data_IF_989943817585
#
_entry.id   IF_989943817585
#
_cell.length_a   1.000
_cell.length_b   1.000
_cell.length_c   1.000
_cell.angle_alpha   90.00
_cell.angle_beta   90.00
_cell.angle_gamma   90.00
#
_symmetry.space_group_name_H-M   'P 1'
#
loop_
_entity.id
_entity.type
_entity.pdbx_description
1 polymer ?
#
# COMPACT_ATOMS: atom_id res chain seq x y z
N UNK A 1 -19.89 39.55 30.78
CA UNK A 1 -18.89 38.73 31.03
C UNK A 1 -19.00 37.39 32.22
N UNK A 2 -18.22 36.80 31.84
CA UNK A 2 -17.49 35.95 30.96
C UNK A 2 -18.08 34.96 30.56
N UNK A 3 -17.85 34.13 29.26
CA UNK A 3 -16.33 33.54 29.50
C UNK A 3 -16.31 32.11 29.03
N UNK A 4 -16.73 31.08 28.70
CA UNK A 4 -17.20 29.82 28.21
C UNK A 4 -16.32 29.17 26.84
N UNK A 5 -15.37 28.65 27.56
CA UNK A 5 -13.98 28.16 26.85
C UNK A 5 -14.55 26.40 26.17
N UNK A 6 -14.41 26.14 24.85
CA UNK A 6 -14.26 24.89 24.82
C UNK A 6 -12.91 24.67 24.75
N UNK A 7 -12.99 22.81 26.16
CA UNK A 7 -12.03 22.01 25.67
C UNK A 7 -12.19 20.88 25.62
N UNK A 8 -11.85 20.45 24.44
CA UNK A 8 -11.89 19.32 23.47
C UNK A 8 -11.33 18.41 24.33
N UNK A 9 -11.73 16.99 24.76
CA UNK A 9 -11.16 16.26 25.45
C UNK A 9 -10.71 14.72 24.50
N UNK A 10 -9.59 14.53 24.08
CA UNK A 10 -8.88 13.97 23.34
C UNK A 10 -8.42 12.59 24.82
N UNK A 11 -8.28 11.91 24.86
CA UNK A 11 -7.80 11.03 26.03
C UNK A 11 -6.86 10.07 25.27
N UNK A 12 -5.86 10.65 24.76
CA UNK A 12 -4.68 9.86 24.57
C UNK A 12 -4.14 8.54 25.58
N UNK A 13 -4.22 7.61 25.45
CA UNK A 13 -3.49 6.63 26.57
C UNK A 13 -2.04 6.69 26.59
N UNK A 14 -1.62 7.24 27.33
CA UNK A 14 -0.12 7.13 27.82
C UNK A 14 0.16 6.08 27.84
N UNK A 15 1.18 5.45 27.18
CA UNK A 15 2.08 4.53 27.69
C UNK A 15 3.33 4.66 27.99
N UNK A 16 3.61 4.84 29.27
CA UNK A 16 4.30 5.28 30.26
C UNK A 16 5.51 4.03 30.84
N UNK A 17 6.81 3.92 29.60
CA UNK A 17 7.43 3.24 29.77
C UNK A 17 8.90 3.51 31.02
N UNK A 18 9.22 2.84 31.98
CA UNK A 18 9.41 2.97 33.48
C UNK A 18 11.12 3.36 32.97
N UNK A 19 11.27 4.83 33.95
CA UNK A 19 12.95 4.91 33.88
C UNK A 19 13.70 4.34 34.61
N UNK A 20 14.69 3.46 33.84
CA UNK A 20 15.53 3.07 35.11
C UNK A 20 17.57 3.72 35.38
N UNK A 21 17.26 3.83 36.67
CA UNK A 21 18.43 5.18 36.98
C UNK A 21 19.74 4.80 36.56
N UNK A 22 20.73 5.30 37.01
CA UNK A 22 22.10 5.33 37.10
C UNK A 22 23.00 4.63 36.38
N UNK A 23 24.44 5.15 36.29
CA UNK A 23 25.37 4.74 35.55
C UNK A 23 26.66 5.43 34.81
N UNK A 24 27.19 6.34 36.03
CA UNK A 24 27.99 6.86 34.77
C UNK A 24 29.09 6.22 34.05
N UNK A 25 30.21 7.31 33.23
CA UNK A 25 31.17 6.84 32.99
C UNK A 25 30.96 5.79 31.38
N UNK A 26 30.86 6.41 30.38
CA UNK A 26 31.66 6.20 28.95
C UNK A 26 31.49 7.32 27.90
N UNK A 27 32.53 8.12 27.68
CA UNK A 27 33.03 8.39 26.80
C UNK A 27 33.26 8.07 25.31
N UNK A 28 31.91 7.69 24.95
CA UNK A 28 31.92 6.97 23.50
C UNK A 28 32.23 7.75 22.32
N UNK A 29 33.92 7.27 22.23
CA UNK A 29 34.38 7.86 20.81
C UNK A 29 32.99 7.45 20.09
N UNK A 30 32.43 8.72 18.55
CA UNK A 30 31.43 8.80 17.70
C UNK A 30 32.31 8.09 16.47
N UNK A 31 31.84 7.23 16.27
CA UNK A 31 31.98 6.50 14.98
C UNK A 31 32.18 7.56 13.60
N UNK A 32 33.31 7.97 12.89
CA UNK A 32 33.89 8.57 12.21
C UNK A 32 33.39 8.32 11.08
N UNK A 33 32.15 8.98 10.48
CA UNK A 33 31.25 8.86 9.35
C UNK A 33 31.65 9.45 7.90
N UNK A 34 32.98 10.27 7.73
CA UNK A 34 33.57 10.79 6.65
C UNK A 34 33.89 9.85 5.60
N UNK A 35 33.71 8.79 5.82
CA UNK A 35 33.80 7.89 4.64
C UNK A 35 33.03 7.71 3.76
N UNK A 36 31.71 8.24 4.03
CA UNK A 36 30.42 8.19 3.03
C UNK A 36 30.46 9.69 1.64
N UNK A 37 31.05 10.55 2.62
CA UNK A 37 31.07 11.94 1.86
C UNK A 37 32.18 12.15 1.03
N UNK A 38 33.44 11.06 1.19
CA UNK A 38 34.32 11.44 -0.01
C UNK A 38 34.12 10.71 -1.32
N UNK A 39 33.58 10.00 -1.54
CA UNK A 39 33.27 9.79 -2.99
C UNK A 39 32.06 10.60 -3.61
N UNK A 40 31.10 11.53 -3.00
CA UNK A 40 29.84 12.45 -3.46
C UNK A 40 30.76 13.68 -3.73
N UNK A 41 31.72 13.89 -2.93
CA UNK A 41 32.75 15.35 -2.45
C UNK A 41 33.58 15.69 -3.52
N UNK A 42 33.27 15.44 -5.02
CA UNK A 42 34.00 15.64 -6.06
C UNK A 42 32.91 17.49 -6.59
N UNK A 43 32.07 17.97 -6.15
CA UNK A 43 31.74 19.35 -6.54
C UNK A 43 31.72 20.60 -5.58
N UNK A 44 32.67 21.07 -5.17
CA UNK A 44 33.18 22.20 -4.43
C UNK A 44 31.80 23.44 -3.96
N UNK A 45 30.95 23.43 -4.69
CA UNK A 45 29.77 24.23 -4.91
C UNK A 45 28.40 23.85 -4.17
N UNK A 46 27.96 22.45 -3.85
CA UNK A 46 27.49 21.61 -3.51
C UNK A 46 27.60 21.33 -2.09
N UNK A 47 29.10 21.52 -1.40
CA UNK A 47 29.64 21.40 0.03
C UNK A 47 29.02 22.79 0.57
N UNK A 48 29.12 23.97 -0.33
CA UNK A 48 28.94 25.53 0.72
C UNK A 48 27.84 25.73 0.72
N UNK A 49 26.91 25.01 -0.43
CA UNK A 49 25.23 25.29 0.23
C UNK A 49 25.14 24.44 1.78
N UNK A 50 25.43 23.17 1.96
CA UNK A 50 25.04 21.75 2.51
C UNK A 50 25.42 22.41 4.03
N UNK A 51 26.73 23.22 3.77
CA UNK A 51 27.51 24.05 5.38
C UNK A 51 26.91 24.90 5.67
N UNK A 52 26.55 25.98 4.64
CA UNK A 52 25.94 26.78 5.61
C UNK A 52 24.22 26.66 5.83
N UNK A 53 23.34 25.94 5.71
CA UNK A 53 22.20 25.23 5.86
C UNK A 53 22.15 24.57 7.42
N UNK A 54 23.12 23.81 7.59
CA UNK A 54 23.31 22.79 8.27
C UNK A 54 23.47 23.58 9.99
N UNK A 55 23.66 24.75 10.25
CA UNK A 55 23.97 25.70 11.38
C UNK A 55 22.43 26.09 11.48
N UNK A 56 21.90 26.42 10.66
CA UNK A 56 20.50 26.95 11.28
C UNK A 56 19.25 26.24 11.63
N UNK A 57 19.92 24.97 11.80
CA UNK A 57 18.82 24.22 12.85
C UNK A 57 18.77 23.42 14.08
N UNK A 58 19.88 23.99 14.66
CA UNK A 58 20.15 23.63 15.99
C UNK A 58 19.47 24.45 17.13
N UNK A 59 18.12 23.89 17.70
CA UNK A 59 17.56 24.67 18.44
C UNK A 59 16.13 24.15 18.69
N UNK A 60 16.32 22.68 19.21
CA UNK A 60 14.69 21.83 20.29
C UNK A 60 15.29 20.80 20.26
N UNK A 61 15.36 20.48 21.96
CA UNK A 61 15.49 19.45 22.74
C UNK A 61 15.95 17.98 22.51
N UNK A 62 16.41 17.49 23.57
CA UNK A 62 17.00 15.94 24.05
C UNK A 62 15.81 15.51 24.68
N UNK A 63 15.50 13.99 23.79
CA UNK A 63 15.46 13.38 24.68
C UNK A 63 15.30 11.60 24.17
N UNK A 64 16.17 10.55 24.44
CA UNK A 64 15.47 9.33 24.01
C UNK A 64 16.88 8.92 22.73
N UNK A 65 17.90 8.16 22.75
CA UNK A 65 18.48 7.65 21.62
C UNK A 65 17.51 7.21 20.62
N UNK A 66 17.42 7.43 19.82
CA UNK A 66 17.66 6.23 18.32
C UNK A 66 17.33 7.76 17.12
N UNK A 67 19.17 8.06 16.61
CA UNK A 67 18.73 9.12 15.64
C UNK A 67 18.24 9.00 14.31
N UNK A 68 16.83 8.68 14.21
CA UNK A 68 15.91 8.90 12.69
C UNK A 68 16.26 9.52 12.51
N UNK A 69 16.39 10.49 13.03
CA UNK A 69 16.31 12.16 12.52
C UNK A 69 17.63 12.49 11.51
N UNK A 70 18.60 11.66 12.18
CA UNK A 70 19.61 11.79 11.34
C UNK A 70 19.38 11.29 9.48
N UNK A 71 18.75 10.26 9.82
CA UNK A 71 18.53 9.32 8.36
C UNK A 71 17.66 10.15 7.48
N UNK A 72 17.00 11.07 8.59
CA UNK A 72 15.85 11.55 7.48
C UNK A 72 16.15 13.27 7.31
N UNK A 73 16.48 13.52 7.92
CA UNK A 73 17.65 15.00 7.14
C UNK A 73 18.11 14.59 5.88
N UNK A 74 19.09 13.18 5.97
CA UNK A 74 19.10 13.37 4.77
C UNK A 74 18.31 12.68 3.02
N UNK A 75 17.01 12.39 3.84
CA UNK A 75 15.78 12.14 3.46
C UNK A 75 15.21 13.49 3.33
N UNK A 76 15.08 14.43 4.04
CA UNK A 76 14.29 15.70 3.72
C UNK A 76 15.78 17.14 2.86
N UNK A 77 16.79 16.45 2.58
CA UNK A 77 17.89 17.09 1.93
C UNK A 77 17.56 16.71 0.62
N UNK A 78 17.67 15.43 0.33
CA UNK A 78 17.20 15.14 -0.74
C UNK A 78 16.03 15.40 -1.45
N UNK A 79 14.74 15.11 -0.72
CA UNK A 79 13.45 15.79 -1.13
C UNK A 79 13.50 17.28 -1.70
N UNK A 80 14.32 18.26 -0.68
CA UNK A 80 14.35 19.47 -1.24
C UNK A 80 15.08 19.61 -2.41
N UNK A 81 16.30 19.09 -2.52
CA UNK A 81 16.98 18.84 -4.19
C UNK A 81 16.21 18.44 -5.37
N UNK A 82 15.38 17.48 -5.11
CA UNK A 82 14.75 16.22 -6.15
C UNK A 82 13.84 17.02 -6.80
N UNK A 83 12.73 18.12 -5.57
CA UNK A 83 11.54 18.35 -6.03
C UNK A 83 11.41 19.97 -7.03
N UNK A 84 13.02 20.37 -7.11
CA UNK A 84 13.38 21.45 -8.07
C UNK A 84 14.03 20.93 -9.58
N UNK A 85 13.16 21.55 -10.30
CA UNK A 85 13.36 20.95 -11.57
C UNK A 85 14.54 21.30 -12.42
N UNK A 86 15.52 21.36 -11.42
CA UNK A 86 17.05 21.72 -12.05
C UNK A 86 18.03 21.10 -12.62
N UNK A 87 18.46 21.38 -13.57
CA UNK A 87 19.97 20.24 -13.95
C UNK A 87 20.61 19.15 -12.94
N UNK A 88 20.79 19.77 -11.73
CA UNK A 88 21.25 18.74 -10.47
C UNK A 88 20.36 17.74 -10.54
N UNK A 89 19.10 17.63 -10.56
CA UNK A 89 18.10 16.62 -10.10
C UNK A 89 18.57 15.24 -11.13
N UNK A 90 19.06 16.07 -12.72
CA UNK A 90 19.57 15.16 -13.78
C UNK A 90 21.00 14.54 -13.51
N UNK A 91 21.70 15.80 -13.31
CA UNK A 91 23.41 14.92 -13.07
C UNK A 91 22.90 14.10 -11.79
N UNK A 92 22.42 14.16 -11.08
CA UNK A 92 22.16 13.17 -9.83
C UNK A 92 21.78 11.77 -9.90
N UNK A 93 20.57 11.86 -10.69
CA UNK A 93 19.91 10.59 -11.42
C UNK A 93 21.02 9.36 -12.12
N UNK A 94 21.73 10.61 -13.33
CA UNK A 94 22.80 10.19 -13.65
C UNK A 94 23.72 9.30 -13.08
N UNK A 95 24.19 10.54 -12.20
CA UNK A 95 25.21 9.27 -11.48
C UNK A 95 25.01 8.27 -10.59
N UNK A 96 23.62 8.55 -10.34
CA UNK A 96 22.72 7.01 -9.60
C UNK A 96 22.75 5.62 -10.13
N UNK A 97 22.13 6.38 -11.74
CA UNK A 97 22.20 5.30 -12.74
C UNK A 97 23.61 4.49 -13.06
N UNK A 98 24.86 5.57 -13.08
CA UNK A 98 25.90 4.83 -13.40
C UNK A 98 26.05 4.08 -12.47
N UNK A 99 26.18 4.09 -11.36
CA UNK A 99 26.29 3.53 -10.13
C UNK A 99 25.53 2.87 -8.99
N UNK A 100 24.37 2.20 -9.52
CA UNK A 100 23.77 1.96 -8.75
C UNK A 100 24.25 0.61 -8.16
N UNK A 101 24.99 -0.17 -8.69
CA UNK A 101 25.21 -1.49 -7.83
C UNK A 101 26.30 -0.96 -6.53
N UNK A 102 27.33 -0.11 -6.66
CA UNK A 102 27.66 0.48 -5.56
C UNK A 102 27.26 1.33 -4.44
N UNK A 103 25.66 2.63 -5.00
CA UNK A 103 24.56 2.69 -3.72
C UNK A 103 24.27 1.18 -3.33
N UNK A 104 24.09 0.48 -3.71
CA UNK A 104 23.37 -0.81 -3.21
C UNK A 104 24.53 -1.30 -1.82
N UNK A 105 25.76 -1.89 -2.57
CA UNK A 105 26.75 -1.88 -1.51
C UNK A 105 26.78 -0.95 -0.11
N UNK A 106 26.83 0.50 -0.29
CA UNK A 106 26.69 1.19 0.59
C UNK A 106 25.97 1.22 1.86
N UNK A 107 24.20 0.71 0.53
CA UNK A 107 23.04 0.69 1.32
C UNK A 107 23.43 -0.67 2.50
N UNK A 108 23.20 -1.81 1.86
CA UNK A 108 23.76 -2.75 2.53
C UNK A 108 24.14 -2.66 3.74
N UNK A 109 25.82 -2.14 3.64
CA UNK A 109 26.56 -2.08 4.85
C UNK A 109 25.79 -0.85 5.99
N UNK A 110 24.57 0.04 5.75
CA UNK A 110 23.91 0.66 6.59
C UNK A 110 22.97 -0.32 7.09
N UNK A 111 22.77 -1.09 6.52
CA UNK A 111 21.23 -2.30 6.67
C UNK A 111 22.29 -2.88 8.36
N UNK A 112 23.11 -3.44 7.73
CA UNK A 112 24.34 -4.57 8.58
C UNK A 112 24.56 -3.69 10.00
N UNK A 113 24.92 -2.58 10.04
CA UNK A 113 25.02 -2.20 11.24
C UNK A 113 23.50 -1.46 11.86
N UNK A 114 22.42 -1.14 11.60
CA UNK A 114 21.28 -0.83 12.19
C UNK A 114 20.88 -2.05 12.21
N UNK A 115 21.01 -3.25 11.81
CA UNK A 115 21.21 -4.77 12.27
C UNK A 115 21.04 -5.16 13.08
N UNK A 116 22.91 -4.84 13.51
CA UNK A 116 23.51 -4.99 14.42
C UNK A 116 22.89 -4.07 15.96
N UNK A 117 22.80 -3.02 15.58
CA UNK A 117 22.05 -2.02 16.80
C UNK A 117 20.94 -3.06 17.23
N UNK A 118 19.95 -3.05 15.96
CA UNK A 118 18.91 -3.77 16.98
C UNK A 118 18.34 -4.71 17.78
N UNK A 119 19.43 -5.72 16.91
CA UNK A 119 19.79 -7.37 18.22
C UNK A 119 20.97 -7.26 19.40
N UNK A 120 21.53 -5.84 19.71
CA UNK A 120 22.38 -6.07 20.98
C UNK A 120 21.57 -5.06 21.66
N UNK A 121 20.39 -4.44 20.80
CA UNK A 121 19.36 -3.69 22.11
C UNK A 121 18.32 -4.25 22.32
N UNK A 122 17.80 -5.50 21.75
CA UNK A 122 17.01 -6.54 21.74
C UNK A 122 15.75 -5.51 21.29
N UNK A 123 15.55 -4.70 20.79
CA UNK A 123 14.03 -4.02 20.24
C UNK A 123 13.53 -4.50 18.89
N UNK A 124 14.15 -6.09 18.35
CA UNK A 124 13.50 -6.26 17.69
C UNK A 124 14.42 -7.59 16.93
N UNK A 125 14.12 -7.84 16.01
CA UNK A 125 14.20 -9.11 15.00
C UNK A 125 15.60 -9.06 14.21
N UNK A 126 14.95 -8.26 13.12
CA UNK A 126 15.06 -7.44 11.80
C UNK A 126 14.25 -5.89 11.54
N UNK A 127 15.14 -6.06 10.21
CA UNK A 127 14.22 -5.08 9.48
C UNK A 127 13.35 -5.46 8.59
N UNK A 128 11.80 -4.94 8.57
CA UNK A 128 10.44 -4.97 7.43
C UNK A 128 10.61 -3.48 6.78
N UNK A 129 10.73 -3.44 5.59
CA UNK A 129 10.33 -2.66 4.63
C UNK A 129 8.50 -2.81 4.33
N UNK A 130 7.81 -2.34 4.43
CA UNK A 130 6.80 -1.75 3.53
C UNK A 130 6.87 -0.67 2.76
N UNK A 131 6.77 -1.18 1.91
CA UNK A 131 6.38 0.28 0.57
C UNK A 131 4.95 -0.37 0.25
N UNK A 132 4.00 0.88 0.31
CA UNK A 132 2.94 1.34 -0.20
C UNK A 132 2.62 2.38 -1.01
N UNK A 133 1.74 2.30 -2.15
CA UNK A 133 1.72 3.58 -2.26
C UNK A 133 2.06 3.58 -4.29
N UNK A 134 2.36 2.61 -4.65
CA UNK A 134 3.23 2.05 -5.85
C UNK A 134 2.45 2.26 -6.73
N UNK A 135 1.23 2.39 -6.77
CA UNK A 135 -0.02 2.97 -7.56
C UNK A 135 0.33 4.39 -7.75
N UNK A 136 1.24 5.72 -7.36
CA UNK A 136 2.29 6.28 -8.19
C UNK A 136 2.98 6.49 -8.93
N UNK A 137 3.78 5.40 -9.08
CA UNK A 137 4.61 4.71 -9.93
C UNK A 137 3.74 4.88 -11.25
N UNK A 138 4.39 5.49 -12.45
CA UNK A 138 4.31 4.62 -13.61
C UNK A 138 4.50 3.72 -14.19
N UNK A 139 3.63 3.44 -15.31
CA UNK A 139 3.88 2.06 -15.99
C UNK A 139 5.30 1.28 -16.20
N UNK A 140 6.07 2.60 -17.11
CA UNK A 140 7.03 2.16 -17.71
C UNK A 140 7.73 2.24 -16.21
N UNK A 141 7.96 3.29 -15.19
CA UNK A 141 8.96 3.16 -14.19
C UNK A 141 8.49 1.60 -13.62
N UNK A 142 7.66 0.88 -13.45
CA UNK A 142 7.30 -0.31 -12.54
C UNK A 142 7.47 -1.27 -13.46
N UNK A 143 7.81 -0.93 -14.93
CA UNK A 143 8.15 -2.06 -15.62
C UNK A 143 10.04 -2.36 -15.63
N UNK A 144 10.59 -0.89 -15.68
CA UNK A 144 12.22 -0.65 -15.19
C UNK A 144 12.03 -1.49 -13.73
N UNK A 145 11.94 -1.16 -12.95
CA UNK A 145 11.90 -1.08 -10.97
C UNK A 145 11.71 -3.15 -11.14
N UNK A 146 10.77 -3.40 -11.32
CA UNK A 146 10.12 -4.68 -10.78
C UNK A 146 10.54 -5.49 -12.13
N UNK A 147 10.67 -5.55 -13.32
CA UNK A 147 11.19 -6.51 -14.37
C UNK A 147 12.77 -6.38 -14.92
N UNK A 148 12.87 -4.70 -15.63
CA UNK A 148 14.13 -5.01 -16.23
C UNK A 148 15.38 -4.91 -15.36
N UNK A 149 15.09 -3.88 -14.29
CA UNK A 149 16.12 -3.89 -13.23
C UNK A 149 15.79 -4.42 -11.85
N UNK A 150 14.95 -5.65 -12.11
CA UNK A 150 14.80 -6.40 -10.85
C UNK A 150 16.17 -6.74 -9.80
N UNK A 151 16.85 -6.57 -10.82
CA UNK A 151 18.14 -7.47 -9.99
C UNK A 151 18.54 -6.24 -9.20
N UNK A 152 18.60 -4.97 -9.06
CA UNK A 152 18.86 -3.77 -8.25
C UNK A 152 17.54 -3.91 -6.97
N UNK A 153 16.54 -4.59 -7.14
CA UNK A 153 15.85 -4.67 -6.39
C UNK A 153 16.32 -5.97 -4.93
N UNK A 154 16.57 -6.61 -5.94
CA UNK A 154 17.82 -8.16 -5.68
C UNK A 154 18.09 -7.68 -4.64
N UNK A 155 19.45 -6.61 -5.16
CA UNK A 155 20.88 -6.38 -4.47
C UNK A 155 20.41 -5.80 -2.95
N UNK A 156 19.23 -5.69 -3.01
CA UNK A 156 19.16 -4.62 -1.05
C UNK A 156 18.79 -6.12 -0.16
N UNK A 157 19.79 -5.97 0.65
CA UNK A 157 20.14 -7.13 1.35
C UNK A 157 18.78 -6.45 2.66
N UNK A 158 17.37 -6.62 2.38
CA UNK A 158 16.42 -6.49 3.32
C UNK A 158 15.16 -7.22 3.40
N UNK A 159 14.35 -7.40 3.97
CA UNK A 159 13.11 -8.46 3.83
C UNK A 159 12.42 -7.24 3.54
N UNK A 160 11.66 -7.26 2.02
CA UNK A 160 10.73 -5.96 1.49
C UNK A 160 9.29 -6.89 1.09
N UNK A 161 8.06 -6.02 2.05
CA UNK A 161 6.74 -6.07 1.41
C UNK A 161 6.60 -5.01 0.40
N UNK A 162 5.92 -5.23 -1.15
CA UNK A 162 5.62 -4.14 -1.68
C UNK A 162 4.37 -4.33 -2.43
N UNK A 163 3.57 -3.36 -1.85
CA UNK A 163 2.14 -3.83 -3.07
C UNK A 163 2.60 -3.01 -4.44
N UNK A 164 1.62 -3.54 -5.06
CA UNK A 164 1.77 -3.43 -6.61
C UNK A 164 0.50 -2.62 -6.91
N UNK A 165 0.58 -1.74 -8.47
CA UNK A 165 -0.98 -2.32 -9.19
C UNK A 165 -1.26 -2.90 -9.42
N UNK A 166 -2.71 -3.66 -9.28
CA UNK A 166 -2.79 -4.82 -9.86
C UNK A 166 -3.16 -5.33 -11.51
N UNK A 167 -3.07 -3.84 -12.16
CA UNK A 167 -2.88 -3.83 -13.79
C UNK A 167 -1.16 -4.32 -13.95
N UNK A 168 -0.64 -3.42 -12.98
CA UNK A 168 1.27 -4.11 -13.77
C UNK A 168 1.02 -5.00 -13.09
N UNK A 169 0.68 -5.66 -11.97
CA UNK A 169 0.67 -7.23 -11.67
C UNK A 169 0.38 -8.04 -12.58
N UNK A 170 -0.51 -8.16 -13.38
CA UNK A 170 -1.33 -8.98 -14.13
C UNK A 170 -0.35 -9.23 -15.70
N UNK A 171 0.25 -7.95 -16.35
CA UNK A 171 1.04 -8.29 -17.14
C UNK A 171 2.07 -8.41 -17.00
N UNK A 172 2.87 -8.50 -16.01
CA UNK A 172 4.43 -8.78 -15.59
C UNK A 172 4.41 -10.31 -15.20
N UNK A 173 3.05 -10.62 -14.03
CA UNK A 173 3.14 -11.94 -13.93
C UNK A 173 3.18 -13.23 -15.39
N UNK A 174 3.46 -12.54 -15.95
CA UNK A 174 3.73 -13.12 -17.64
C UNK A 174 5.00 -13.12 -17.50
N UNK A 175 5.92 -12.06 -17.54
CA UNK A 175 6.96 -12.17 -17.02
C UNK A 175 8.02 -13.03 -16.43
N UNK A 176 8.69 -14.44 -16.91
CA UNK A 176 8.97 -15.05 -16.29
C UNK A 176 10.60 -14.93 -15.04
N UNK A 177 10.36 -13.36 -14.53
CA UNK A 177 11.50 -13.07 -13.48
C UNK A 177 10.60 -12.81 -12.34
N UNK A 178 9.68 -13.12 -12.26
CA UNK A 178 8.80 -13.34 -10.77
C UNK A 178 9.42 -14.55 -10.22
N UNK A 179 10.35 -14.99 -10.40
CA UNK A 179 10.80 -16.31 -9.94
C UNK A 179 11.50 -15.68 -8.07
N UNK A 180 11.66 -14.61 -8.49
CA UNK A 180 11.84 -14.02 -7.14
C UNK A 180 11.28 -13.36 -6.16
N UNK A 181 9.93 -12.47 -6.64
CA UNK A 181 9.01 -12.31 -5.56
C UNK A 181 7.84 -13.62 -5.33
N UNK A 182 7.65 -13.43 -4.36
CA UNK A 182 6.04 -14.41 -3.86
C UNK A 182 4.92 -13.56 -3.75
N UNK A 183 4.60 -13.51 -4.94
CA UNK A 183 3.15 -12.99 -5.34
C UNK A 183 2.57 -13.02 -4.22
N UNK A 184 1.88 -12.59 -3.03
CA UNK A 184 0.51 -12.56 -2.68
C UNK A 184 -0.21 -11.89 -2.92
N UNK A 185 -1.21 -12.54 -3.44
CA UNK A 185 -2.79 -12.07 -3.69
C UNK A 185 -3.68 -12.39 -2.74
N UNK A 186 -4.70 -11.08 -2.15
CA UNK A 186 -5.43 -11.58 -1.14
C UNK A 186 -6.60 -12.74 -1.62
N UNK A 187 -6.54 -14.23 -1.58
CA UNK A 187 -8.00 -14.42 -2.22
C UNK A 187 -9.11 -14.25 -1.90
N UNK A 188 -10.40 -13.89 -3.04
CA UNK A 188 -11.69 -14.20 -2.92
C UNK A 188 -11.99 -15.46 -2.32
N UNK A 189 -13.07 -15.41 -1.31
CA UNK A 189 -13.32 -16.16 -0.90
C UNK A 189 -14.88 -16.91 -0.91
N UNK A 190 -14.84 -17.91 -1.43
CA UNK A 190 -15.75 -18.70 -1.69
C UNK A 190 -17.20 -19.19 -0.82
N UNK A 191 -18.21 -18.33 -0.78
CA UNK A 191 -19.14 -17.83 0.37
C UNK A 191 -19.31 -19.34 0.56
N UNK A 192 -20.37 -19.86 -0.67
CA UNK A 192 -21.22 -21.46 -0.56
C UNK A 192 -19.83 -22.62 -0.05
N UNK A 193 -18.93 -22.63 -0.38
CA UNK A 193 -17.81 -23.53 -0.55
C UNK A 193 -17.29 -24.15 1.23
N UNK A 194 -16.70 -22.92 2.09
CA UNK A 194 -16.44 -22.44 2.99
C UNK A 194 -17.25 -22.22 4.43
N UNK A 195 -17.44 -23.26 5.22
CA UNK A 195 -18.47 -22.87 6.42
C UNK A 195 -17.94 -21.63 7.45
N UNK A 196 -19.01 -20.88 7.68
CA UNK A 196 -18.74 -19.56 8.36
C UNK A 196 -17.93 -18.46 7.55
N UNK A 197 -18.18 -18.81 6.52
CA UNK A 197 -17.27 -17.56 5.48
C UNK A 197 -17.81 -16.38 5.86
N UNK A 198 -19.00 -16.46 5.70
CA UNK A 198 -20.31 -15.20 5.80
C UNK A 198 -20.05 -14.27 6.90
N UNK A 199 -19.84 -15.09 8.40
CA UNK A 199 -20.04 -14.29 9.43
C UNK A 199 -18.15 -13.83 9.60
N UNK A 200 -17.34 -14.58 8.96
CA UNK A 200 -15.66 -14.10 8.76
C UNK A 200 -15.87 -12.56 8.40
N UNK A 201 -16.18 -12.59 6.94
CA UNK A 201 -16.88 -11.52 5.85
C UNK A 201 -17.48 -10.48 6.54
N UNK A 202 -18.88 -10.74 7.88
CA UNK A 202 -19.12 -9.86 8.94
C UNK A 202 -18.38 -9.30 9.48
N UNK A 203 -17.39 -10.14 10.22
CA UNK A 203 -16.71 -9.65 11.29
C UNK A 203 -15.58 -8.37 10.59
N UNK A 204 -15.49 -8.61 9.50
CA UNK A 204 -14.44 -7.71 8.72
C UNK A 204 -15.05 -6.11 8.94
N UNK A 205 -16.21 -5.82 8.65
CA UNK A 205 -17.47 -4.84 8.61
C UNK A 205 -17.13 -4.23 10.29
N UNK A 206 -17.95 -5.73 10.99
CA UNK A 206 -18.21 -4.89 12.53
C UNK A 206 -16.84 -4.68 13.43
N UNK A 207 -15.84 -5.35 13.10
CA UNK A 207 -14.28 -4.57 13.94
C UNK A 207 -14.25 -3.40 13.42
N UNK A 208 -14.72 -2.88 12.37
CA UNK A 208 -14.92 -1.15 11.85
C UNK A 208 -15.63 -0.62 12.19
N UNK A 209 -17.18 -0.65 12.16
CA UNK A 209 -18.04 -0.20 12.59
C UNK A 209 -19.23 -0.69 13.64
N UNK A 210 -20.26 -0.07 14.01
CA UNK A 210 -21.10 -1.12 15.06
C UNK A 210 -22.26 -0.96 14.19
N UNK A 211 -22.52 -2.76 13.96
CA UNK A 211 -23.57 -3.31 13.34
C UNK A 211 -24.88 -2.55 13.07
N UNK A 212 -25.31 -2.47 14.53
CA UNK A 212 -26.82 -2.18 15.11
C UNK A 212 -26.94 -1.03 15.10
N UNK A 213 -26.09 0.10 14.71
CA UNK A 213 -26.09 1.56 14.55
C UNK A 213 -26.34 1.72 12.63
N UNK A 214 -25.90 1.09 11.86
CA UNK A 214 -26.20 1.48 10.93
C UNK A 214 -26.82 0.14 9.89
N UNK A 215 -26.87 -0.89 10.22
CA UNK A 215 -27.60 -1.96 9.53
C UNK A 215 -28.79 -2.19 10.34
N UNK A 216 -29.88 -2.49 9.60
CA UNK A 216 -30.87 -3.37 9.78
C UNK A 216 -31.10 -4.68 9.32
N UNK A 217 -31.50 -5.43 10.72
CA UNK A 217 -31.55 -6.86 10.90
C UNK A 217 -31.34 -7.85 9.24
N UNK A 218 -30.49 -8.30 8.81
CA UNK A 218 -30.27 -9.06 7.36
C UNK A 218 -29.34 -7.76 6.60
N UNK A 219 -29.10 -6.47 6.17
CA UNK A 219 -28.60 -6.01 5.24
C UNK A 219 -27.35 -6.33 5.30
N UNK A 220 -26.27 -7.06 6.52
CA UNK A 220 -25.32 -6.78 6.16
C UNK A 220 -24.91 -8.02 5.24
N UNK A 221 -25.89 -8.80 5.92
CA UNK A 221 -25.84 -10.40 5.08
C UNK A 221 -25.79 -9.81 4.00
N UNK A 222 -26.47 -9.39 3.24
CA UNK A 222 -27.00 -9.06 1.62
C UNK A 222 -25.86 -8.50 1.48
N UNK A 223 -25.08 -7.17 1.70
CA UNK A 223 -24.02 -6.93 1.58
C UNK A 223 -22.78 -7.97 0.85
N UNK A 224 -22.93 -8.82 2.22
CA UNK A 224 -21.94 -9.79 2.07
C UNK A 224 -22.50 -10.46 0.85
N UNK A 225 -23.42 -11.58 0.72
CA UNK A 225 -23.68 -12.27 -0.58
C UNK A 225 -23.32 -11.43 -1.50
N UNK A 226 -23.72 -9.91 -1.97
CA UNK A 226 -23.63 -9.44 -3.19
C UNK A 226 -21.82 -9.16 -3.73
N UNK A 227 -21.27 -8.96 -2.53
CA UNK A 227 -19.57 -8.96 -2.45
C UNK A 227 -19.10 -10.00 -3.37
N UNK A 228 -19.87 -11.60 -3.28
CA UNK A 228 -19.28 -12.77 -3.73
C UNK A 228 -18.16 -12.89 -3.04
N UNK A 229 -17.92 -13.07 -1.78
CA UNK A 229 -16.70 -12.88 -0.89
C UNK A 229 -15.39 -12.12 -1.59
N UNK A 230 -15.53 -10.75 -2.04
CA UNK A 230 -14.42 -10.07 -2.05
C UNK A 230 -14.26 -9.17 -0.90
N UNK A 231 -13.58 -8.91 -0.08
CA UNK A 231 -13.32 -8.03 1.13
C UNK A 231 -13.45 -6.48 0.13
N UNK A 232 -12.74 -6.41 -1.13
CA UNK A 232 -12.82 -4.96 -1.47
C UNK A 232 -14.06 -4.43 -2.09
N UNK A 233 -14.79 -5.39 -2.65
CA UNK A 233 -15.98 -5.22 -3.20
C UNK A 233 -17.03 -4.63 -1.65
N UNK A 234 -16.95 -5.86 -0.58
CA UNK A 234 -18.06 -5.59 0.34
C UNK A 234 -17.36 -4.00 0.95
N UNK A 235 -16.33 -4.09 1.25
CA UNK A 235 -16.12 -2.51 1.63
C UNK A 235 -16.76 -1.09 1.16
N UNK A 236 -16.72 -1.45 -0.44
CA UNK A 236 -16.91 -0.79 -1.34
C UNK A 236 -18.83 -0.76 -1.39
N UNK A 237 -19.51 -1.72 -1.55
CA UNK A 237 -20.93 -1.59 -1.00
C UNK A 237 -21.13 -1.08 0.37
N UNK A 238 -20.79 -1.50 1.19
CA UNK A 238 -20.87 -0.43 2.70
C UNK A 238 -20.61 0.74 2.67
N UNK A 239 -19.43 1.47 2.28
CA UNK A 239 -18.99 2.73 2.33
C UNK A 239 -19.96 3.24 1.55
N UNK A 240 -20.61 2.82 0.14
CA UNK A 240 -21.55 3.79 -0.94
C UNK A 240 -23.30 3.69 0.20
N UNK A 241 -23.45 2.56 1.02
CA UNK A 241 -24.38 2.97 1.63
C UNK A 241 -24.74 3.38 2.68
N UNK A 242 -23.36 3.59 3.63
CA UNK A 242 -23.59 4.29 4.57
C UNK A 242 -23.28 6.54 3.60
N UNK A 243 -23.01 6.33 2.92
CA UNK A 243 -22.56 7.66 2.34
C UNK A 243 -24.04 7.46 1.30
N UNK A 244 -24.81 6.86 0.92
CA UNK A 244 -25.95 6.73 0.86
C UNK A 244 -27.07 7.43 1.41
N UNK A 245 -27.09 6.84 2.44
CA UNK A 245 -28.39 7.07 3.39
C UNK A 245 -27.44 8.41 4.69
N UNK A 246 -26.11 9.09 4.25
CA UNK A 246 -25.48 9.81 4.97
C UNK A 246 -25.28 9.74 6.58
N UNK A 247 -25.35 8.24 6.41
CA UNK A 247 -24.85 7.74 7.80
C UNK A 247 -26.36 7.14 8.99
N UNK A 248 -27.26 7.61 8.52
CA UNK A 248 -28.43 7.07 8.91
C UNK A 248 -28.54 5.45 8.48
N UNK A 249 -29.59 4.78 9.65
CA UNK A 249 -29.28 3.24 9.66
C UNK A 249 -30.05 2.54 8.23
N UNK A 250 -29.44 1.97 7.50
CA UNK A 250 -29.61 1.47 6.46
C UNK A 250 -30.64 0.49 6.26
N UNK A 251 -31.64 0.58 5.97
CA UNK A 251 -32.81 -0.33 5.19
C UNK A 251 -32.71 -1.33 4.34
N UNK A 252 -33.46 -2.66 4.45
CA UNK A 252 -33.11 -3.46 2.67
C UNK A 252 -33.09 -2.22 1.77
N UNK A 253 -34.09 -1.56 1.37
CA UNK A 253 -34.93 -0.89 0.43
C UNK A 253 -33.51 0.13 -0.09
N UNK A 254 -32.82 0.52 0.80
CA UNK A 254 -31.56 1.41 0.58
C UNK A 254 -30.47 0.43 0.07
N UNK A 255 -29.90 -0.47 0.39
CA UNK A 255 -29.43 -1.52 0.11
C UNK A 255 -29.74 -2.19 -1.26
N UNK A 256 -30.69 -2.54 -1.70
CA UNK A 256 -31.00 -2.89 -3.05
C UNK A 256 -30.88 -1.22 -3.97
N UNK A 257 -30.95 -0.55 -3.31
CA UNK A 257 -31.09 0.65 -4.17
C UNK A 257 -29.55 0.80 -4.22
N UNK A 258 -28.44 0.89 -3.59
CA UNK A 258 -27.14 1.13 -3.54
C UNK A 258 -27.06 -0.04 -4.12
N UNK A 259 -26.76 -1.70 -4.51
CA UNK A 259 -26.79 -3.19 -4.83
C UNK A 259 -27.23 -2.48 -6.48
N UNK A 260 -28.36 -1.34 -7.25
CA UNK A 260 -28.53 -1.22 -8.12
C UNK A 260 -27.87 -0.16 -8.80
N UNK A 261 -27.31 0.97 -8.12
CA UNK A 261 -26.40 1.94 -8.62
C UNK A 261 -24.89 1.13 -8.92
N UNK A 262 -24.25 0.33 -7.59
CA UNK A 262 -23.14 -0.36 -8.37
C UNK A 262 -22.91 -1.57 -9.30
N UNK A 263 -24.48 -1.81 -9.92
CA UNK A 263 -24.79 -2.52 -10.68
C UNK A 263 -24.73 -1.68 -12.14
N UNK A 264 -25.43 -1.01 -11.95
CA UNK A 264 -25.38 0.25 -13.52
C UNK A 264 -24.24 0.42 -13.63
N UNK A 265 -23.01 1.75 -12.36
CA UNK A 265 -21.98 1.65 -13.15
C UNK A 265 -20.61 0.84 -13.50
N UNK A 266 -21.04 -0.72 -13.13
CA UNK A 266 -20.02 -1.79 -13.22
C UNK A 266 -20.97 -1.95 -14.85
N UNK A 267 -21.77 -2.14 -15.13
CA UNK A 267 -22.63 -2.54 -16.70
C UNK A 267 -21.92 -1.51 -17.66
N UNK A 268 -21.94 -0.30 -17.34
CA UNK A 268 -21.44 0.72 -18.05
C UNK A 268 -19.70 0.42 -18.64
N UNK A 269 -19.32 0.17 -17.43
CA UNK A 269 -18.02 0.07 -18.30
C UNK A 269 -17.74 -1.20 -19.25
N UNK A 270 -18.69 -1.98 -19.17
CA UNK A 270 -18.75 -3.09 -20.37
C UNK A 270 -18.96 -3.04 -21.79
N UNK A 271 -17.81 -3.27 -22.72
CA UNK A 271 -17.90 -3.06 -23.92
C UNK A 271 -18.85 -4.30 -24.49
N UNK A 272 -19.43 -4.20 -25.75
CA UNK A 272 -20.56 -5.15 -26.41
C UNK A 272 -19.77 -6.68 -26.53
N UNK A 273 -17.99 -6.67 -26.36
CA UNK A 273 -17.05 -7.80 -26.44
C UNK A 273 -17.45 -8.39 -25.19
N UNK A 274 -16.88 -7.78 -24.02
CA UNK A 274 -17.07 -8.26 -22.63
C UNK A 274 -18.29 -8.73 -22.61
N UNK A 275 -19.96 -8.39 -22.54
CA UNK A 275 -20.89 -8.69 -22.65
C UNK A 275 -21.06 -9.88 -23.60
N UNK A 276 -20.71 -10.37 -24.26
CA UNK A 276 -20.39 -11.55 -25.22
C UNK A 276 -19.81 -12.61 -24.59
N UNK A 277 -18.27 -12.32 -24.35
CA UNK A 277 -17.38 -13.41 -23.19
C UNK A 277 -18.64 -13.72 -21.86
N UNK A 278 -19.01 -12.62 -21.60
CA UNK A 278 -19.91 -13.19 -20.43
C UNK A 278 -21.31 -13.53 -20.46
N UNK A 279 -21.48 -14.32 -21.79
CA UNK A 279 -23.24 -14.53 -22.44
C UNK A 279 -22.68 -16.20 -22.81
N UNK A 280 -21.39 -16.15 -23.46
CA UNK A 280 -21.11 -17.20 -24.08
C UNK A 280 -20.00 -18.07 -23.26
N UNK A 281 -19.67 -17.79 -22.08
CA UNK A 281 -18.74 -18.49 -20.93
C UNK A 281 -17.43 -18.32 -21.44
N UNK A 282 -17.04 -17.31 -22.18
CA UNK A 282 -15.75 -17.96 -23.19
C UNK A 282 -14.58 -17.73 -22.58
N UNK A 283 -14.89 -17.00 -21.44
CA UNK A 283 -13.82 -16.52 -19.98
C UNK A 283 -13.03 -17.50 -19.44
N UNK A 284 -13.60 -18.85 -20.48
CA UNK A 284 -12.56 -20.65 -19.88
C UNK A 284 -11.75 -20.84 -21.23
N UNK A 285 -11.34 -20.09 -22.06
CA UNK A 285 -9.96 -19.84 -22.73
C UNK A 285 -8.69 -19.19 -21.87
N UNK A 286 -8.19 -19.92 -21.83
CA UNK A 286 -6.72 -19.28 -21.39
C UNK A 286 -5.66 -18.03 -22.00
N UNK A 287 -5.30 -17.04 -20.85
CA UNK A 287 -4.81 -16.32 -21.29
C UNK A 287 -5.47 -14.91 -22.33
N UNK A 288 -6.64 -15.19 -21.78
CA UNK A 288 -7.34 -13.84 -22.88
C UNK A 288 -6.74 -12.71 -22.06
N UNK A 289 -6.77 -11.52 -22.62
CA UNK A 289 -6.41 -10.46 -22.15
C UNK A 289 -7.43 -9.66 -21.75
N UNK A 290 -8.65 -9.70 -22.71
CA UNK A 290 -10.11 -9.26 -22.00
C UNK A 290 -10.55 -9.72 -20.45
N UNK A 291 -10.55 -11.10 -20.61
CA UNK A 291 -10.82 -11.71 -19.90
C UNK A 291 -9.82 -11.12 -18.32
N UNK A 292 -9.02 -10.72 -18.27
CA UNK A 292 -8.14 -10.20 -17.25
C UNK A 292 -8.37 -9.06 -17.10
N UNK A 293 -8.79 -8.04 -18.02
CA UNK A 293 -9.21 -7.12 -17.64
C UNK A 293 -10.78 -7.18 -16.67
N UNK A 294 -11.44 -8.30 -17.49
CA UNK A 294 -12.55 -8.62 -16.80
C UNK A 294 -12.51 -8.88 -14.66
N UNK A 295 -11.72 -9.84 -14.92
CA UNK A 295 -11.30 -10.32 -13.80
C UNK A 295 -10.82 -8.88 -12.86
N UNK A 296 -9.73 -7.71 -13.26
CA UNK A 296 -9.57 -6.79 -12.86
C UNK A 296 -10.43 -5.90 -12.24
N UNK A 297 -11.43 -5.72 -13.43
CA UNK A 297 -12.77 -4.63 -12.80
C UNK A 297 -13.84 -5.75 -11.80
N UNK A 298 -13.27 -6.61 -11.23
CA UNK A 298 -14.44 -7.41 -10.87
C UNK A 298 -15.54 -7.85 -11.26
N UNK A 299 -15.77 -7.68 -12.56
CA UNK A 299 -16.73 -7.85 -13.27
C UNK A 299 -16.97 -10.15 -12.91
N UNK A 300 -15.53 -10.59 -13.31
CA UNK A 300 -15.09 -11.64 -12.92
C UNK A 300 -14.50 -12.25 -11.79
N UNK A 301 -14.85 -12.88 -10.83
CA UNK A 301 -14.62 -13.67 -9.83
C UNK A 301 -13.84 -14.61 -9.69
N UNK A 302 -12.71 -14.85 -9.25
CA UNK A 302 -11.89 -15.78 -9.19
C UNK A 302 -11.47 -15.93 -7.76
N UNK A 303 -11.86 -17.42 -7.67
CA UNK A 303 -12.11 -18.05 -6.81
C UNK A 303 -10.92 -19.46 -6.83
N UNK A 304 -9.67 -19.57 -6.44
CA UNK A 304 -8.80 -20.87 -6.63
C UNK A 304 -9.14 -22.02 -7.60
N UNK A 305 -9.16 -22.03 -8.56
CA UNK A 305 -9.15 -22.00 -9.82
C UNK A 305 -10.89 -22.44 -10.42
N UNK A 306 -11.99 -21.67 -9.82
CA UNK A 306 -13.11 -21.19 -10.55
C UNK A 306 -13.08 -19.20 -10.53
N UNK A 307 -14.07 -19.36 -11.80
CA UNK A 307 -14.28 -17.99 -12.39
C UNK A 307 -15.95 -17.99 -12.63
N UNK A 308 -16.31 -17.27 -11.80
CA UNK A 308 -17.83 -16.60 -11.92
C UNK A 308 -18.14 -15.43 -12.28
N UNK A 309 -19.47 -15.12 -12.98
CA UNK A 309 -19.82 -13.65 -12.93
C UNK A 309 -20.22 -12.98 -11.38
N UNK A 310 -19.76 -12.00 -11.14
CA UNK A 310 -20.18 -10.92 -9.73
C UNK A 310 -21.48 -11.06 -9.64
N UNK A 311 -22.04 -11.62 -8.26
CA UNK A 311 -23.52 -11.55 -8.23
C UNK A 311 -23.82 -9.97 -8.31
N UNK A 312 -23.19 -8.91 -8.39
CA UNK A 312 -24.02 -7.23 -8.54
C UNK A 312 -24.38 -7.55 -9.97
N UNK A 313 -23.51 -7.73 -11.08
CA UNK A 313 -24.50 -7.76 -12.57
C UNK A 313 -24.70 -9.09 -13.00
N UNK A 314 -25.05 -10.53 -12.32
CA UNK A 314 -25.28 -11.73 -13.21
C UNK A 314 -26.68 -11.51 -13.43
N UNK A 315 -27.40 -11.30 -13.43
CA UNK A 315 -29.11 -11.24 -13.51
C UNK A 315 -29.02 -9.79 -14.75
N UNK A 316 -28.37 -8.90 -14.46
CA UNK A 316 -28.06 -7.75 -15.72
C UNK A 316 -27.81 -8.60 -16.80
N UNK A 317 -26.56 -9.09 -16.77
CA UNK A 317 -25.78 -9.89 -17.86
C UNK A 317 -26.55 -10.54 -18.81
N UNK A 318 -27.39 -11.75 -17.77
CA UNK A 318 -28.45 -12.32 -18.36
C UNK A 318 -29.48 -11.94 -19.49
N UNK A 319 -29.68 -10.59 -18.98
CA UNK A 319 -30.94 -9.84 -20.02
C UNK A 319 -30.36 -8.53 -20.92
N UNK A 320 -28.81 -8.63 -20.63
CA UNK A 320 -28.20 -7.35 -21.63
C UNK A 320 -28.68 -7.73 -23.26
N UNK A 321 -28.83 -6.73 -23.75
CA UNK A 321 -28.62 -7.09 -25.61
C UNK A 321 -27.44 -7.55 -25.93
N UNK A 322 -27.18 -8.75 -26.80
CA UNK A 322 -26.31 -9.27 -27.52
C UNK A 322 -25.64 -8.79 -28.64
N UNK A 323 -26.48 -7.39 -28.87
CA UNK A 323 -26.18 -6.77 -30.45
C UNK A 323 -25.11 -5.78 -30.83
#
# INVERSE_FOLDING_TARGET
>A
MPGFNLKTTSSCLSLSWPAKSGGEGLTRKRPNWTGCSGVWSREEEVNREIKHRAEASLGAEKAGGINLFEFFKFKLNIRGTLASENVISTKIRETVKKNALDLINQFNLALAEVRADIRRNHVGQDLLFIVDGSERISYETYEQLFVKDSYLLRGIDASIINSVRIDSFYRVAIAQQIAFFQPVILPMIHLPSLPGSEDRMKQIITKRIAESHFFEKGVLEYFVQLSGGCIRQLLRIVNRAILYTRGEKISQTDAEQVADILSREMMQTLSREHIKILKEEDWKKPADPEVALLIFALVLMKYNGNIEINPLIREKVKYAPST
#
